data_IF_329651170939
#
_entry.id   IF_329651170939
#
_cell.length_a   1.000
_cell.length_b   1.000
_cell.length_c   1.000
_cell.angle_alpha   90.00
_cell.angle_beta   90.00
_cell.angle_gamma   90.00
#
_symmetry.space_group_name_H-M   'P 1'
#
loop_
_entity.id
_entity.type
_entity.pdbx_description
1 polymer ?
#
# COMPACT_ATOMS: atom_id res chain seq x y z
N UNK A 1 5.11 -6.45 -23.43
CA UNK A 1 6.13 -5.79 -22.82
C UNK A 1 6.19 -7.27 -21.24
N UNK A 2 5.08 -6.59 -20.46
CA UNK A 2 5.54 -7.77 -19.31
C UNK A 2 5.21 -9.08 -19.80
N UNK A 3 4.09 -9.77 -20.28
CA UNK A 3 4.23 -11.31 -20.33
C UNK A 3 5.50 -11.69 -21.43
N UNK A 4 5.77 -10.70 -22.39
CA UNK A 4 7.22 -11.31 -23.29
C UNK A 4 8.45 -11.27 -22.40
N UNK A 5 8.78 -10.74 -21.53
CA UNK A 5 10.03 -11.21 -20.21
C UNK A 5 9.91 -12.76 -19.77
N UNK A 6 11.03 -13.68 -20.15
CA UNK A 6 11.46 -14.76 -19.97
C UNK A 6 10.73 -15.26 -18.45
N UNK A 7 11.31 -14.50 -17.54
CA UNK A 7 10.86 -14.42 -15.96
C UNK A 7 9.98 -14.29 -15.74
N UNK A 8 9.46 -13.31 -16.25
CA UNK A 8 7.53 -13.05 -16.12
C UNK A 8 6.77 -14.18 -16.20
N UNK A 9 6.84 -14.76 -17.70
CA UNK A 9 6.30 -15.77 -18.40
C UNK A 9 6.16 -17.05 -17.15
N UNK A 10 7.44 -17.26 -17.31
CA UNK A 10 8.06 -18.81 -16.66
C UNK A 10 7.47 -18.75 -15.01
N UNK A 11 7.31 -17.50 -14.43
CA UNK A 11 6.49 -17.39 -13.02
C UNK A 11 4.81 -17.78 -13.43
N UNK A 12 4.70 -17.38 -14.79
CA UNK A 12 3.09 -17.72 -15.17
C UNK A 12 2.59 -18.87 -15.40
N UNK A 13 3.47 -19.57 -15.75
CA UNK A 13 3.26 -21.30 -16.19
C UNK A 13 2.27 -22.16 -16.17
N UNK A 14 2.38 -21.98 -14.91
CA UNK A 14 1.57 -22.69 -14.08
C UNK A 14 0.02 -22.81 -14.88
N UNK A 15 -0.45 -21.97 -15.22
CA UNK A 15 -1.77 -21.56 -15.91
C UNK A 15 -1.50 -20.08 -16.79
N UNK A 16 -1.76 -20.01 -17.87
CA UNK A 16 -1.93 -18.67 -18.55
C UNK A 16 -2.15 -17.87 -18.44
N UNK A 17 -1.70 -16.48 -17.91
CA UNK A 17 -2.24 -15.45 -16.82
C UNK A 17 -3.81 -14.98 -17.82
N UNK A 18 -4.59 -15.10 -17.12
CA UNK A 18 -5.89 -14.41 -18.00
C UNK A 18 -5.55 -12.82 -17.92
N UNK A 19 -5.93 -12.28 -19.16
CA UNK A 19 -5.50 -10.66 -18.72
C UNK A 19 -7.04 -10.26 -19.05
N UNK A 20 -7.43 -9.45 -18.40
CA UNK A 20 -8.46 -8.80 -17.88
C UNK A 20 -8.51 -7.30 -18.34
N UNK A 21 -9.35 -6.49 -18.40
CA UNK A 21 -9.33 -5.02 -18.92
C UNK A 21 -10.28 -4.39 -17.74
N UNK A 22 -9.77 -3.75 -17.36
CA UNK A 22 -10.29 -2.53 -16.38
C UNK A 22 -10.36 -1.34 -16.65
N UNK A 23 -10.96 -0.32 -15.96
CA UNK A 23 -11.13 1.49 -16.32
C UNK A 23 -11.08 1.39 -14.81
N UNK A 24 -10.11 2.61 -14.90
CA UNK A 24 -9.14 3.36 -14.46
C UNK A 24 -10.00 4.89 -14.23
N UNK A 25 -10.43 5.40 -12.98
CA UNK A 25 -10.47 6.78 -12.72
C UNK A 25 -9.86 7.55 -12.20
N UNK A 26 -8.59 8.37 -12.59
CA UNK A 26 -8.39 9.53 -11.77
C UNK A 26 -8.57 11.08 -12.11
N UNK A 27 -9.90 11.72 -11.40
CA UNK A 27 -10.21 12.73 -11.44
C UNK A 27 -11.53 12.74 -13.07
N UNK A 28 -11.13 13.64 -13.89
CA UNK A 28 -11.99 13.33 -14.83
C UNK A 28 -10.69 12.58 -15.87
N UNK A 29 -10.16 11.93 -15.95
CA UNK A 29 -9.79 11.49 -16.56
C UNK A 29 -10.04 9.57 -16.58
N UNK A 30 -10.91 9.28 -17.78
CA UNK A 30 -10.52 7.66 -17.88
C UNK A 30 -9.92 7.16 -18.69
N UNK A 31 -9.13 5.88 -18.32
CA UNK A 31 -7.88 5.39 -19.18
C UNK A 31 -8.36 3.82 -19.01
N UNK A 32 -8.73 3.01 -20.17
CA UNK A 32 -8.26 1.62 -20.12
C UNK A 32 -7.04 1.37 -19.57
N UNK A 33 -6.68 0.01 -18.94
CA UNK A 33 -5.71 -0.75 -18.61
C UNK A 33 -6.09 -1.80 -18.50
N UNK A 34 -4.92 -2.64 -18.88
CA UNK A 34 -4.36 -4.19 -19.16
C UNK A 34 -4.18 -4.83 -17.64
N UNK A 35 -5.10 -5.66 -17.07
CA UNK A 35 -4.28 -6.56 -15.88
C UNK A 35 -4.24 -7.74 -15.50
N UNK A 36 -3.95 -8.24 -15.01
CA UNK A 36 -3.91 -9.62 -14.27
C UNK A 36 -3.81 -10.11 -13.52
N UNK A 37 -4.25 -11.58 -12.61
CA UNK A 37 -4.33 -11.36 -10.66
C UNK A 37 -3.22 -12.63 -11.12
N UNK A 38 -1.95 -12.55 -9.92
CA UNK A 38 -0.81 -13.09 -9.44
C UNK A 38 -1.60 -14.01 -8.12
N UNK A 39 -1.34 -15.34 -8.90
CA UNK A 39 -1.69 -16.51 -8.10
C UNK A 39 -1.21 -16.60 -6.76
N UNK A 40 0.26 -16.29 -6.76
CA UNK A 40 0.75 -16.21 -5.21
C UNK A 40 1.39 -15.24 -4.85
N UNK A 41 1.74 -14.55 -3.39
CA UNK A 41 2.62 -13.99 -2.85
C UNK A 41 3.98 -13.95 -3.44
N UNK A 42 4.58 -15.11 -3.68
CA UNK A 42 5.77 -15.75 -4.01
C UNK A 42 6.26 -14.88 -5.22
N UNK A 43 5.02 -15.16 -6.59
CA UNK A 43 4.79 -14.90 -7.50
C UNK A 43 5.37 -13.04 -7.93
N UNK A 44 4.48 -12.47 -7.11
CA UNK A 44 4.08 -11.01 -6.48
C UNK A 44 5.77 -10.19 -6.39
N UNK A 45 6.55 -11.13 -5.68
CA UNK A 45 8.03 -11.17 -5.30
C UNK A 45 8.89 -11.01 -6.46
N UNK A 46 8.69 -11.71 -7.25
CA UNK A 46 9.55 -12.36 -8.45
C UNK A 46 9.40 -11.08 -9.29
N UNK A 47 8.07 -10.84 -9.37
CA UNK A 47 8.05 -10.36 -10.82
C UNK A 47 7.97 -8.67 -10.65
N UNK A 48 8.13 -8.14 -9.22
CA UNK A 48 8.48 -7.09 -8.60
C UNK A 48 9.85 -6.97 -9.00
N UNK A 49 10.78 -7.72 -8.25
CA UNK A 49 11.97 -7.44 -8.53
C UNK A 49 12.33 -7.58 -10.07
N UNK A 50 11.97 -8.44 -10.81
CA UNK A 50 12.16 -8.40 -12.64
C UNK A 50 11.29 -6.77 -13.11
N UNK A 51 10.20 -6.50 -12.45
CA UNK A 51 10.14 -5.04 -12.93
C UNK A 51 11.06 -4.25 -12.68
N UNK A 52 11.65 -3.95 -11.45
CA UNK A 52 12.88 -2.86 -11.27
C UNK A 52 14.08 -3.06 -11.86
N UNK A 53 14.54 -4.84 -12.14
CA UNK A 53 15.30 -4.60 -12.89
C UNK A 53 15.47 -4.30 -14.86
N UNK A 54 14.09 -4.07 -14.89
CA UNK A 54 13.51 -3.99 -16.47
C UNK A 54 13.50 -2.52 -16.17
N UNK A 55 13.76 -1.34 -15.59
CA UNK A 55 13.51 -0.09 -15.25
C UNK A 55 12.11 0.25 -15.37
N UNK A 56 11.13 -0.62 -15.03
CA UNK A 56 9.58 -0.28 -15.02
C UNK A 56 9.24 0.49 -13.75
N UNK A 57 9.01 1.22 -13.32
CA UNK A 57 8.59 1.87 -12.39
C UNK A 57 7.04 0.72 -10.95
N UNK A 58 7.35 0.52 -10.77
CA UNK A 58 6.07 -0.25 -9.71
C UNK A 58 5.52 0.62 -8.25
N UNK A 59 4.07 0.41 -8.45
CA UNK A 59 3.63 0.63 -7.00
C UNK A 59 3.13 -0.34 -6.30
N UNK A 60 3.47 -0.02 -4.95
CA UNK A 60 2.55 -0.92 -4.27
C UNK A 60 1.39 -0.67 -3.53
N UNK A 61 0.35 -0.93 -3.84
CA UNK A 61 -0.84 -0.84 -3.02
C UNK A 61 -1.55 -1.67 -2.57
N UNK A 62 -2.35 -1.40 -1.24
CA UNK A 62 -2.95 -2.09 -0.03
C UNK A 62 -4.31 -1.97 -0.34
N UNK A 63 -5.08 -2.93 -1.18
CA UNK A 63 -6.63 -2.13 -0.80
C UNK A 63 -7.41 -2.96 0.70
N UNK A 64 -7.10 -1.97 1.72
CA UNK A 64 -7.41 -2.34 3.10
C UNK A 64 -8.97 -2.33 2.95
N UNK A 65 -9.79 -2.04 2.68
CA UNK A 65 -11.18 -1.54 2.50
C UNK A 65 -12.09 -2.49 1.94
N UNK A 66 -11.60 -3.38 0.85
CA UNK A 66 -11.81 -4.71 0.85
C UNK A 66 -11.39 -5.95 0.93
N UNK A 67 -10.11 -6.06 1.43
CA UNK A 67 -9.50 -7.23 2.49
C UNK A 67 -9.99 -7.89 3.62
N UNK A 68 -11.26 -8.98 3.42
CA UNK A 68 -11.90 -9.25 4.54
C UNK A 68 -10.99 -10.33 5.06
N UNK A 69 -9.54 -10.95 4.16
CA UNK A 69 -9.15 -11.82 4.46
C UNK A 69 -8.12 -11.22 5.74
N UNK A 70 -8.15 -10.21 6.59
CA UNK A 70 -7.55 -9.70 7.73
C UNK A 70 -8.56 -8.95 8.83
N UNK A 71 -8.78 -9.69 10.24
CA UNK A 71 -9.44 -8.81 11.06
C UNK A 71 -9.43 -7.78 10.87
N UNK A 72 -10.38 -7.08 10.78
CA UNK A 72 -10.79 -5.59 11.18
C UNK A 72 -10.35 -5.11 12.78
N UNK A 73 -9.05 -3.95 13.41
CA UNK A 73 -9.23 -3.68 14.20
C UNK A 73 -10.04 -2.17 14.52
N UNK A 74 -10.53 -2.43 15.31
CA UNK A 74 -11.56 -1.59 15.75
C UNK A 74 -11.07 -0.29 17.31
N UNK A 75 -10.56 0.54 16.45
CA UNK A 75 -9.84 1.75 17.59
C UNK A 75 -9.80 2.53 17.07
N UNK A 76 -9.82 4.11 17.47
CA UNK A 76 -10.35 5.21 16.65
C UNK A 76 -9.17 6.20 17.93
N UNK A 77 -9.13 7.53 16.79
CA UNK A 77 -8.61 8.44 17.53
C UNK A 77 -9.72 9.63 18.94
N UNK A 78 -9.34 10.02 19.91
CA UNK A 78 -10.18 10.38 20.94
C UNK A 78 -11.22 11.34 20.52
N UNK A 79 -11.75 11.97 20.68
CA UNK A 79 -12.53 13.43 19.93
C UNK A 79 -11.53 14.76 20.06
N UNK A 80 -10.72 14.35 21.57
CA UNK A 80 -10.15 15.76 22.35
C UNK A 80 -8.64 15.85 21.24
N UNK A 81 -8.37 15.22 20.58
CA UNK A 81 -6.80 15.06 20.05
C UNK A 81 -7.29 15.62 18.63
N UNK A 82 -6.58 16.55 18.46
CA UNK A 82 -6.50 17.89 17.48
C UNK A 82 -5.17 17.49 16.95
N UNK A 83 -5.36 16.85 15.53
CA UNK A 83 -4.41 16.84 14.74
C UNK A 83 -3.92 17.96 13.86
N UNK A 84 -2.51 18.05 13.45
CA UNK A 84 -2.34 19.17 12.74
C UNK A 84 -2.18 18.93 11.36
N UNK A 85 -2.57 20.32 10.56
CA UNK A 85 -3.21 20.09 8.90
C UNK A 85 -2.04 19.23 8.36
N UNK A 86 -1.05 19.19 8.12
CA UNK A 86 0.40 18.70 8.15
C UNK A 86 0.13 17.14 8.09
N UNK A 87 -0.55 16.75 8.94
CA UNK A 87 -0.33 15.15 9.72
C UNK A 87 -1.75 15.07 8.77
N UNK A 88 -2.96 15.96 8.79
CA UNK A 88 -3.73 15.09 8.23
C UNK A 88 -3.31 14.41 6.35
N UNK A 89 -3.17 15.90 5.68
CA UNK A 89 -2.21 15.96 4.69
C UNK A 89 -1.64 14.83 4.17
N UNK A 90 -0.36 14.42 5.25
CA UNK A 90 0.33 13.49 5.34
C UNK A 90 -0.64 11.91 5.31
N UNK A 91 -1.80 11.55 6.09
CA UNK A 91 -2.71 10.57 5.53
C UNK A 91 -3.63 10.50 4.36
N UNK A 92 -3.91 11.70 4.05
CA UNK A 92 -4.44 11.56 2.85
C UNK A 92 -3.78 10.92 1.21
N UNK A 93 -2.05 11.78 1.61
CA UNK A 93 -1.25 11.05 0.58
C UNK A 93 -1.17 9.78 0.71
N UNK A 94 -1.06 9.38 1.90
CA UNK A 94 -0.90 7.94 1.78
C UNK A 94 -1.95 7.03 1.65
N UNK A 95 -3.60 7.45 1.88
CA UNK A 95 -4.67 6.79 1.79
C UNK A 95 -5.41 7.04 0.74
N UNK A 96 -5.67 7.00 -0.27
CA UNK A 96 -6.30 7.09 -1.35
C UNK A 96 -7.55 5.85 -1.94
N UNK A 97 -8.70 6.30 -1.70
CA UNK A 97 -10.11 5.44 -2.24
C UNK A 97 -9.80 3.73 -1.78
N UNK A 98 -9.92 4.29 -0.30
CA UNK A 98 -10.27 2.34 0.03
C UNK A 98 -8.31 1.71 0.21
N UNK A 99 -7.32 2.37 -0.30
CA UNK A 99 -5.67 1.83 -0.51
C UNK A 99 -5.17 2.63 -0.01
N UNK A 100 -3.96 1.72 0.72
CA UNK A 100 -2.92 2.63 1.26
C UNK A 100 -1.40 2.57 0.29
N UNK A 101 -1.15 3.68 0.31
CA UNK A 101 0.32 3.12 -1.01
C UNK A 101 1.63 2.83 -0.01
N UNK A 102 2.27 2.06 -0.14
CA UNK A 102 3.70 1.90 0.00
C UNK A 102 4.23 3.17 -0.06
N UNK A 103 5.15 3.22 0.78
CA UNK A 103 6.09 4.40 1.16
C UNK A 103 6.65 4.92 2.40
N UNK A 104 7.14 6.34 2.27
CA UNK A 104 8.07 6.79 3.33
C UNK A 104 7.18 7.95 3.61
N UNK A 105 7.07 8.76 5.07
CA UNK A 105 6.43 10.04 5.55
C UNK A 105 7.60 10.33 6.06
N UNK A 106 8.12 11.64 5.60
CA UNK A 106 9.44 12.29 6.19
C UNK A 106 9.03 13.62 7.33
N UNK A 107 9.51 13.34 8.30
CA UNK A 107 8.62 14.45 9.49
C UNK A 107 10.14 14.67 10.26
N UNK A 108 10.36 15.85 10.69
CA UNK A 108 11.16 16.37 11.42
C UNK A 108 11.02 16.23 13.31
N UNK A 109 12.01 16.50 13.87
CA UNK A 109 12.00 15.53 15.57
C UNK A 109 10.43 16.70 15.85
N UNK A 110 10.27 16.33 17.03
CA UNK A 110 8.79 16.73 17.71
C UNK A 110 7.41 17.27 16.71
N UNK A 111 7.78 16.86 15.57
CA UNK A 111 6.08 17.23 14.58
C UNK A 111 4.96 15.94 14.93
N UNK A 112 5.03 14.61 15.93
CA UNK A 112 4.34 14.13 16.06
C UNK A 112 4.38 12.82 15.18
N UNK A 113 5.64 12.47 14.86
CA UNK A 113 5.53 10.99 14.74
C UNK A 113 5.05 9.96 14.77
N UNK A 114 5.28 9.58 16.05
CA UNK A 114 3.75 8.34 16.85
C UNK A 114 2.88 8.96 16.55
N UNK A 115 2.00 10.28 16.42
CA UNK A 115 1.01 10.58 15.94
C UNK A 115 -0.07 9.73 15.05
N UNK A 116 1.06 10.91 14.00
CA UNK A 116 0.68 10.48 12.67
C UNK A 116 0.73 8.74 12.12
N UNK A 117 1.91 7.76 12.96
CA UNK A 117 1.10 6.46 12.65
C UNK A 117 0.05 6.40 13.32
N UNK A 118 -0.21 6.13 14.43
CA UNK A 118 -1.78 6.13 15.13
C UNK A 118 -2.62 6.49 14.43
N UNK A 119 -2.67 7.97 13.61
CA UNK A 119 -3.81 8.40 12.79
C UNK A 119 -3.86 7.36 11.42
N UNK A 120 -2.80 6.92 10.86
CA UNK A 120 -2.90 5.73 9.72
C UNK A 120 -3.57 4.81 9.77
N UNK A 121 -2.96 4.10 11.17
CA UNK A 121 -3.15 2.94 11.73
C UNK A 121 -4.98 3.17 12.25
N UNK A 122 -5.49 4.49 12.52
CA UNK A 122 -6.96 4.56 12.98
C UNK A 122 -7.45 4.91 11.79
N UNK A 123 -7.05 5.00 10.25
CA UNK A 123 -7.44 5.04 9.17
C UNK A 123 -7.90 3.71 8.43
N UNK A 124 -6.83 2.97 8.43
CA UNK A 124 -6.93 1.77 7.87
C UNK A 124 -7.46 0.48 8.56
N UNK A 125 -7.23 0.79 10.00
CA UNK A 125 -8.12 -0.37 11.11
C UNK A 125 -7.66 -2.05 10.83
N UNK A 126 -6.66 -1.84 10.08
CA UNK A 126 -5.76 -2.90 10.30
C UNK A 126 -4.76 -3.85 11.21
N UNK A 127 -4.39 -4.77 11.34
CA UNK A 127 -3.66 -4.98 12.70
C UNK A 127 -2.67 -4.49 12.31
N UNK A 128 -1.52 -3.63 12.69
CA UNK A 128 -0.20 -2.97 12.46
C UNK A 128 0.57 -3.70 13.44
N UNK A 129 2.13 -4.07 12.95
CA UNK A 129 3.20 -4.08 13.24
C UNK A 129 4.13 -2.61 13.32
N UNK A 130 4.13 -2.37 14.72
CA UNK A 130 5.24 -1.38 14.74
C UNK A 130 6.52 -1.83 15.19
N UNK A 131 7.59 -1.53 14.28
CA UNK A 131 9.26 -1.65 14.30
C UNK A 131 9.82 -0.18 15.16
N UNK A 132 10.31 -0.47 16.01
CA UNK A 132 10.76 0.49 16.88
C UNK A 132 12.75 0.07 17.27
N UNK A 133 13.56 1.40 17.08
CA UNK A 133 15.16 1.40 17.00
C UNK A 133 15.94 0.40 18.40
N UNK A 134 14.66 0.71 19.56
CA UNK A 134 15.20 0.17 20.43
C UNK A 134 13.94 0.26 21.47
N UNK A 135 14.17 -0.19 23.01
CA UNK A 135 13.23 0.13 24.16
C UNK A 135 12.87 1.31 24.52
N UNK A 136 13.38 1.92 24.61
CA UNK A 136 13.16 3.56 24.78
C UNK A 136 11.78 3.70 23.78
N UNK A 137 11.88 3.93 22.60
CA UNK A 137 10.85 3.75 21.34
C UNK A 137 9.85 3.17 21.67
N UNK A 138 9.55 2.20 22.52
CA UNK A 138 8.38 1.27 22.62
C UNK A 138 7.75 1.59 23.65
N UNK A 139 8.41 2.32 24.59
CA UNK A 139 7.54 3.01 25.49
C UNK A 139 6.75 4.18 25.60
N UNK A 140 7.35 5.12 24.04
CA UNK A 140 6.89 6.28 23.81
C UNK A 140 5.68 6.29 23.12
#
# INVERSE_FOLDING_TARGET
MLLGDAVIASATLTQPAQVERAMFAWDEVVASYSYFVLQSRNMGKVIAARCVVLGLPIQQQYDYERDTTVRTAYFSLRSQTRPRGYQVEAVEAATKDGTLNSGCLLLPCGAGKTLLGVMLMCKVRKPTLVVCAGAVSVEQ
#
